data_IF_430253841648
#
_entry.id   IF_430253841648
#
_cell.length_a   1.000
_cell.length_b   1.000
_cell.length_c   1.000
_cell.angle_alpha   90.00
_cell.angle_beta   90.00
_cell.angle_gamma   90.00
#
_symmetry.space_group_name_H-M   'P 1'
#
loop_
_entity.id
_entity.type
_entity.pdbx_description
1 polymer ?
#
# COMPACT_ATOMS: atom_id res chain seq x y z
N UNK A 1 10.88 -5.02 -3.14
CA UNK A 1 11.30 -6.42 -3.70
C UNK A 1 11.35 -7.45 -3.00
N UNK A 2 12.56 -6.93 -1.67
CA UNK A 2 13.27 -7.81 -1.06
C UNK A 2 11.95 -8.84 -0.15
N UNK A 3 10.91 -7.94 0.58
CA UNK A 3 9.84 -8.39 1.44
C UNK A 3 8.77 -9.17 0.48
N UNK A 4 8.62 -9.03 -0.57
CA UNK A 4 7.65 -9.90 -1.69
C UNK A 4 8.88 -11.27 -1.96
N UNK A 5 10.37 -11.26 -2.09
CA UNK A 5 10.81 -12.20 -2.26
C UNK A 5 10.78 -13.15 -1.03
N UNK A 6 11.11 -12.13 0.14
CA UNK A 6 11.28 -12.95 1.50
C UNK A 6 9.91 -13.90 1.83
N UNK A 7 8.13 -13.17 1.28
CA UNK A 7 6.87 -13.55 1.80
C UNK A 7 7.10 -14.84 1.12
N UNK A 8 7.33 -14.45 -0.84
CA UNK A 8 7.43 -15.77 -1.54
C UNK A 8 8.47 -16.80 -1.27
N UNK A 9 9.87 -16.89 -0.55
CA UNK A 9 10.49 -18.17 0.00
C UNK A 9 9.82 -18.92 0.79
N UNK A 10 9.58 -17.89 2.10
CA UNK A 10 9.04 -18.58 3.82
C UNK A 10 7.28 -19.12 2.93
N UNK A 11 6.62 -18.65 2.43
CA UNK A 11 5.27 -19.35 1.96
C UNK A 11 5.17 -20.51 1.36
N UNK A 12 6.49 -20.97 0.37
CA UNK A 12 6.78 -21.35 -0.63
C UNK A 12 7.22 -22.66 -0.07
N UNK A 13 7.85 -22.69 1.13
CA UNK A 13 8.81 -23.58 2.24
C UNK A 13 7.76 -23.74 2.67
N UNK A 14 6.98 -22.83 3.48
CA UNK A 14 5.75 -23.70 4.04
C UNK A 14 4.63 -24.90 3.33
N UNK A 15 4.37 -24.44 2.15
CA UNK A 15 3.73 -25.25 1.23
C UNK A 15 4.18 -26.21 1.04
N UNK A 16 5.73 -26.22 0.83
CA UNK A 16 6.48 -27.57 0.27
C UNK A 16 6.09 -28.11 1.44
N UNK A 17 6.37 -27.89 2.58
CA UNK A 17 6.62 -28.59 3.63
C UNK A 17 5.30 -29.38 4.12
N UNK A 18 4.30 -28.60 4.40
CA UNK A 18 2.89 -29.40 4.52
C UNK A 18 2.52 -30.28 3.18
N UNK A 19 2.49 -29.99 2.00
CA UNK A 19 2.56 -31.06 0.73
C UNK A 19 3.51 -32.00 1.29
N UNK A 20 4.61 -32.55 1.54
CA UNK A 20 5.41 -33.31 1.98
C UNK A 20 4.92 -33.90 3.33
N UNK A 21 4.57 -33.37 4.06
CA UNK A 21 3.95 -33.77 5.38
C UNK A 21 2.55 -34.93 4.74
N UNK A 22 1.96 -34.07 4.12
CA UNK A 22 0.78 -35.15 3.81
C UNK A 22 1.15 -36.04 3.38
N UNK A 23 1.70 -36.36 1.85
CA UNK A 23 2.03 -37.45 1.68
C UNK A 23 2.68 -38.35 2.21
N UNK A 24 3.68 -38.10 2.90
CA UNK A 24 4.20 -38.65 4.16
C UNK A 24 2.55 -39.82 4.94
N UNK A 25 2.09 -38.74 5.45
CA UNK A 25 0.58 -39.20 5.97
C UNK A 25 -0.21 -40.26 5.41
N UNK A 26 -0.49 -39.67 4.14
CA UNK A 26 -0.94 -40.58 2.84
C UNK A 26 -0.56 -42.21 3.03
N UNK A 27 0.93 -42.32 3.07
CA UNK A 27 1.95 -43.10 2.53
C UNK A 27 1.75 -43.96 4.38
N UNK A 28 2.00 -43.56 5.36
CA UNK A 28 2.23 -44.00 6.46
C UNK A 28 0.83 -44.72 7.29
N UNK A 29 -0.26 -43.78 7.01
CA UNK A 29 -1.55 -44.17 7.44
C UNK A 29 -2.60 -44.66 6.67
N UNK A 30 -2.08 -45.14 5.36
CA UNK A 30 -3.09 -45.89 4.76
C UNK A 30 -3.57 -46.99 5.83
N UNK A 31 -4.69 -47.23 5.19
CA UNK A 31 -5.40 -48.78 5.79
C UNK A 31 -4.92 -50.00 5.54
N UNK A 32 -4.92 -50.58 6.66
CA UNK A 32 -3.90 -51.88 6.27
C UNK A 32 -5.24 -52.72 7.59
N UNK A 33 -5.55 -54.13 6.96
CA UNK A 33 -6.30 -55.23 7.30
C UNK A 33 -6.04 -55.12 9.58
N UNK A 34 -4.45 -55.40 8.99
CA UNK A 34 -3.89 -55.64 10.78
C UNK A 34 -3.40 -54.61 11.27
N UNK A 35 -4.29 -53.46 11.26
CA UNK A 35 -3.88 -51.98 12.06
C UNK A 35 -5.09 -51.52 12.33
N UNK A 36 -5.36 -51.03 13.47
CA UNK A 36 -6.40 -50.13 14.10
C UNK A 36 -6.34 -49.18 14.14
N UNK A 37 -6.69 -48.22 14.25
CA UNK A 37 -6.85 -46.47 14.00
C UNK A 37 -6.67 -46.63 15.93
N UNK A 38 -5.87 -45.66 16.28
CA UNK A 38 -6.38 -45.55 17.60
C UNK A 38 -6.68 -44.17 17.80
N UNK A 39 -7.38 -44.09 18.71
CA UNK A 39 -8.83 -43.33 19.05
C UNK A 39 -7.63 -42.34 20.29
N UNK A 40 -7.81 -40.90 19.86
CA UNK A 40 -6.94 -40.13 20.47
C UNK A 40 -7.85 -38.66 19.83
N UNK A 41 -8.86 -38.01 20.31
CA UNK A 41 -9.52 -37.40 19.79
C UNK A 41 -9.06 -35.56 20.09
N UNK A 42 -8.59 -35.34 21.42
CA UNK A 42 -7.59 -34.67 22.05
C UNK A 42 -6.44 -34.79 22.00
N UNK A 43 -5.19 -34.02 21.48
CA UNK A 43 -3.85 -33.92 22.24
C UNK A 43 -3.21 -32.63 22.34
N UNK A 44 -3.59 -32.25 23.30
CA UNK A 44 -3.52 -30.89 23.94
C UNK A 44 -1.98 -30.08 23.72
N UNK A 45 -1.06 -31.19 23.63
CA UNK A 45 0.29 -31.21 23.40
C UNK A 45 0.31 -30.53 22.16
N UNK A 46 -0.09 -30.78 21.20
CA UNK A 46 -0.04 -31.02 19.59
C UNK A 46 -0.48 -29.45 19.52
N UNK A 47 -1.73 -29.59 19.72
CA UNK A 47 -2.92 -28.15 19.76
C UNK A 47 -1.46 -26.67 19.99
N UNK A 48 -1.03 -26.77 21.49
CA UNK A 48 -0.37 -25.69 21.90
C UNK A 48 0.78 -25.86 20.77
N UNK A 49 1.41 -26.45 20.90
CA UNK A 49 2.67 -26.26 19.83
C UNK A 49 2.20 -25.57 17.99
N UNK A 50 1.43 -26.47 17.68
CA UNK A 50 0.85 -25.74 16.93
C UNK A 50 0.65 -24.22 16.49
N UNK A 51 -0.44 -24.11 17.90
CA UNK A 51 -0.92 -23.12 17.92
C UNK A 51 0.21 -22.33 18.05
N UNK A 52 1.04 -22.39 18.98
CA UNK A 52 2.21 -21.25 19.08
C UNK A 52 3.35 -21.13 17.79
N UNK A 53 3.61 -22.21 17.36
CA UNK A 53 4.50 -21.90 15.92
C UNK A 53 3.45 -21.04 14.89
N UNK A 54 1.97 -21.17 14.24
CA UNK A 54 1.67 -20.73 13.67
C UNK A 54 1.81 -19.04 13.85
N UNK A 55 1.46 -18.81 15.14
CA UNK A 55 1.61 -17.83 15.84
C UNK A 55 2.39 -16.78 16.19
N UNK A 56 3.68 -16.93 16.14
CA UNK A 56 4.76 -16.76 16.36
C UNK A 56 5.38 -16.87 14.70
N UNK A 57 5.33 -17.28 13.34
CA UNK A 57 5.64 -17.43 12.35
C UNK A 57 4.70 -16.26 11.68
N UNK A 58 3.46 -15.97 11.91
CA UNK A 58 2.59 -15.07 11.41
C UNK A 58 3.35 -13.63 12.26
N UNK A 59 3.00 -13.77 13.47
CA UNK A 59 4.27 -12.10 14.06
C UNK A 59 5.75 -12.15 13.60
N UNK A 60 6.25 -12.97 13.28
CA UNK A 60 7.62 -12.59 12.42
C UNK A 60 7.62 -12.25 10.91
N UNK A 61 6.33 -12.05 10.21
CA UNK A 61 6.29 -11.74 9.09
C UNK A 61 5.50 -10.64 8.94
N UNK A 62 4.73 -10.20 10.16
CA UNK A 62 3.75 -9.43 10.09
C UNK A 62 4.79 -8.07 10.32
N UNK A 63 5.50 -8.07 11.41
CA UNK A 63 6.65 -7.16 12.17
C UNK A 63 7.23 -6.59 11.02
N UNK A 64 8.18 -7.18 9.89
CA UNK A 64 8.44 -6.85 8.75
C UNK A 64 7.57 -5.57 7.99
N UNK A 65 6.50 -6.26 7.71
CA UNK A 65 5.21 -5.45 6.74
C UNK A 65 4.92 -4.42 7.71
N UNK A 66 4.63 -4.32 8.78
CA UNK A 66 4.37 -2.92 9.72
C UNK A 66 5.29 -1.84 9.76
N UNK A 67 6.64 -2.16 9.56
CA UNK A 67 8.04 -1.45 9.71
C UNK A 67 7.78 -0.93 8.32
N UNK A 68 7.37 -1.06 7.62
CA UNK A 68 7.67 -1.12 5.80
C UNK A 68 6.58 -0.22 5.72
N UNK A 69 4.90 -0.41 6.14
CA UNK A 69 4.33 0.73 6.22
C UNK A 69 4.19 1.77 7.12
N UNK A 70 5.00 1.52 8.20
CA UNK A 70 5.11 2.69 9.20
C UNK A 70 6.02 3.88 8.09
N UNK A 71 7.03 4.00 7.08
CA UNK A 71 7.49 4.54 5.90
C UNK A 71 6.61 5.12 5.19
N UNK A 72 5.77 4.32 4.67
CA UNK A 72 4.53 5.39 3.85
C UNK A 72 3.96 6.02 4.54
N UNK A 73 3.04 5.95 6.02
CA UNK A 73 2.34 6.75 6.67
C UNK A 73 3.35 8.06 7.29
N UNK A 74 5.11 8.05 7.42
CA UNK A 74 5.77 8.64 8.16
C UNK A 74 6.65 9.76 6.54
N UNK A 75 5.68 10.82 6.12
CA UNK A 75 6.05 11.76 6.03
C UNK A 75 7.84 12.10 6.02
N UNK A 76 8.04 11.97 5.07
CA UNK A 76 9.42 12.85 5.07
C UNK A 76 9.67 14.73 4.95
N UNK A 77 10.15 15.52 6.44
CA UNK A 77 10.31 16.70 6.45
C UNK A 77 10.91 17.13 4.50
N UNK A 78 11.37 16.62 3.69
CA UNK A 78 11.86 17.03 2.50
C UNK A 78 10.72 16.78 1.15
N UNK A 79 9.98 16.21 1.69
CA UNK A 79 8.43 15.65 0.68
C UNK A 79 8.06 16.76 -0.40
N UNK A 80 8.09 16.67 -1.31
CA UNK A 80 7.48 17.91 -2.65
C UNK A 80 5.75 17.24 -2.28
N UNK A 81 4.68 18.25 -1.99
CA UNK A 81 3.19 18.08 -1.74
C UNK A 81 2.54 17.96 -2.92
N UNK A 82 1.94 16.91 -3.77
CA UNK A 82 1.56 16.98 -4.80
C UNK A 82 -0.30 16.91 -4.87
N UNK A 83 -1.15 17.60 -5.03
CA UNK A 83 -2.57 17.17 -4.76
C UNK A 83 -3.28 16.71 -5.67
N UNK A 84 -4.12 15.43 -5.74
CA UNK A 84 -4.27 14.60 -6.95
C UNK A 84 -5.96 14.71 -6.88
N UNK A 85 -6.22 15.60 -7.87
CA UNK A 85 -7.91 15.00 -7.53
C UNK A 85 -8.47 14.23 -9.47
N UNK A 86 -9.36 13.64 -9.25
CA UNK A 86 -10.09 12.50 -9.54
C UNK A 86 -11.38 12.91 -10.40
N UNK A 87 -11.71 12.61 -11.29
CA UNK A 87 -12.82 12.70 -11.80
C UNK A 87 -13.23 11.72 -13.21
N UNK A 88 -14.67 11.50 -13.80
CA UNK A 88 -14.79 11.08 -14.83
C UNK A 88 -14.78 12.05 -16.14
N UNK A 89 -14.05 12.12 -16.80
CA UNK A 89 -12.91 11.32 -17.20
C UNK A 89 -11.47 11.21 -16.65
N UNK A 90 -10.91 12.03 -15.64
CA UNK A 90 -9.40 12.43 -16.22
C UNK A 90 -8.54 12.71 -14.62
N UNK A 91 -7.73 13.17 -14.95
CA UNK A 91 -6.86 13.92 -13.08
C UNK A 91 -6.30 14.96 -13.33
N UNK A 92 -6.15 15.64 -12.55
CA UNK A 92 -5.76 17.13 -12.25
C UNK A 92 -4.88 16.89 -11.27
N UNK A 93 -3.60 17.97 -11.11
CA UNK A 93 -2.70 17.88 -10.41
C UNK A 93 -2.21 19.23 -9.96
N UNK A 94 -2.13 19.07 -8.06
CA UNK A 94 -2.03 20.63 -8.08
C UNK A 94 -0.39 20.42 -7.40
N UNK A 95 0.63 21.24 -8.02
CA UNK A 95 1.65 21.29 -7.30
C UNK A 95 2.01 22.31 -6.60
N UNK A 96 3.09 22.26 -5.75
CA UNK A 96 3.62 24.03 -4.83
C UNK A 96 4.09 24.61 -6.50
N UNK A 97 3.87 26.02 -6.39
CA UNK A 97 4.80 27.07 -7.12
C UNK A 97 6.03 27.32 -6.25
N UNK A 98 6.84 28.48 -6.28
CA UNK A 98 7.62 28.55 -6.23
C UNK A 98 8.80 28.74 -4.99
N UNK A 99 7.03 29.18 -3.80
CA UNK A 99 7.04 29.12 -2.79
C UNK A 99 7.24 27.48 -1.75
N UNK A 100 7.43 26.17 -2.84
CA UNK A 100 7.20 24.87 -2.51
C UNK A 100 6.18 24.31 -1.17
N UNK A 101 5.30 25.58 -0.88
CA UNK A 101 4.17 24.83 -0.10
C UNK A 101 2.85 24.99 -0.85
N UNK A 102 2.03 24.06 -0.82
CA UNK A 102 0.72 24.29 -1.49
C UNK A 102 -0.10 24.99 -0.54
N UNK A 103 -1.06 26.08 -1.10
CA UNK A 103 -2.50 26.88 -0.08
C UNK A 103 -2.80 26.16 0.38
N UNK A 104 -4.12 26.35 1.54
CA UNK A 104 -4.93 25.66 2.05
C UNK A 104 -6.26 25.84 1.46
N UNK A 105 -6.83 24.45 1.78
CA UNK A 105 -8.23 23.89 1.10
C UNK A 105 -9.01 23.79 2.22
N UNK A 106 -10.34 24.17 1.57
CA UNK A 106 -11.50 23.86 2.54
C UNK A 106 -12.75 23.60 1.91
N UNK A 107 -13.48 22.48 2.25
CA UNK A 107 -14.56 22.43 1.35
C UNK A 107 -15.78 23.16 1.08
N UNK A 108 -15.73 24.49 1.66
CA UNK A 108 -16.39 25.33 1.55
C UNK A 108 -16.49 26.32 0.19
N UNK A 109 -15.11 26.10 -0.21
CA UNK A 109 -14.65 26.91 -1.53
C UNK A 109 -14.77 26.12 -2.65
N UNK A 110 -14.77 25.01 -2.63
CA UNK A 110 -15.24 23.84 -3.91
C UNK A 110 -16.56 24.48 -4.62
N UNK A 111 -16.15 25.01 -5.91
CA UNK A 111 -16.67 25.06 -6.93
C UNK A 111 -16.19 24.94 -8.44
N UNK A 112 -16.97 24.80 -8.82
CA UNK A 112 -16.60 24.12 -10.96
C UNK A 112 -15.09 25.08 -11.07
N UNK A 113 -14.97 26.28 -10.81
CA UNK A 113 -14.02 26.89 -11.08
C UNK A 113 -12.38 26.76 -10.30
N UNK A 114 -13.22 25.91 -9.03
CA UNK A 114 -12.45 25.62 -7.83
C UNK A 114 -12.33 24.38 -7.19
N UNK A 115 -11.97 23.08 -8.22
CA UNK A 115 -12.48 21.66 -7.54
C UNK A 115 -11.63 21.23 -6.60
N UNK A 116 -10.70 21.73 -6.62
CA UNK A 116 -10.16 21.71 -5.21
C UNK A 116 -10.05 22.45 -3.89
N UNK A 117 -11.30 23.62 -4.14
CA UNK A 117 -11.55 24.31 -2.85
C UNK A 117 -10.61 24.83 -2.41
N UNK A 118 -9.59 25.59 -2.95
CA UNK A 118 -8.25 26.70 -2.52
C UNK A 118 -8.93 27.67 -1.74
N UNK A 119 -8.08 28.54 -0.87
CA UNK A 119 -8.49 29.26 -0.31
C UNK A 119 -8.22 30.75 -0.96
N UNK A 120 -8.73 31.25 -1.19
CA UNK A 120 -8.28 32.79 -2.36
C UNK A 120 -7.64 33.84 -1.20
N UNK A 121 -8.01 33.62 0.12
CA UNK A 121 -7.29 34.78 0.80
C UNK A 121 -5.79 33.97 1.20
N UNK A 122 -5.33 32.86 0.85
CA UNK A 122 -4.52 31.96 1.42
C UNK A 122 -2.89 32.45 -0.01
N UNK A 123 -2.22 33.37 0.53
CA UNK A 123 -0.79 33.52 -0.35
C UNK A 123 -0.13 32.70 -0.49
N UNK A 124 -0.12 31.45 -0.08
CA UNK A 124 0.41 30.31 -0.54
C UNK A 124 -0.41 29.57 -1.63
N UNK A 125 -1.53 29.83 -1.89
CA UNK A 125 -2.56 28.94 -3.19
C UNK A 125 -2.17 29.75 -4.30
N UNK A 126 -1.53 31.02 -4.16
CA UNK A 126 -1.57 32.02 -5.43
C UNK A 126 -0.64 31.70 -6.81
N UNK A 127 0.20 30.71 -6.17
CA UNK A 127 1.54 30.16 -6.90
C UNK A 127 1.69 28.57 -7.49
N UNK A 128 0.48 28.11 -6.65
CA UNK A 128 0.17 26.77 -7.19
C UNK A 128 -0.38 26.56 -8.70
N UNK A 129 0.48 25.20 -9.13
CA UNK A 129 0.30 25.17 -10.32
C UNK A 129 -0.79 23.86 -10.73
N UNK A 130 -1.42 24.01 -11.37
CA UNK A 130 -2.53 23.54 -11.76
C UNK A 130 -2.22 22.63 -13.20
N UNK A 131 -1.84 21.27 -13.08
CA UNK A 131 -2.13 20.64 -14.48
C UNK A 131 -2.79 19.33 -14.68
N UNK A 132 -3.49 19.39 -15.42
CA UNK A 132 -4.55 18.58 -15.94
C UNK A 132 -3.91 17.99 -17.33
N UNK A 133 -3.82 16.88 -16.95
CA UNK A 133 -3.03 15.51 -17.90
C UNK A 133 -2.66 14.24 -17.28
N UNK A 134 -2.80 13.13 -17.76
CA UNK A 134 -2.61 12.15 -17.45
C UNK A 134 -0.93 11.55 -17.29
N UNK A 135 -0.46 12.84 -17.21
CA UNK A 135 1.21 12.33 -17.33
C UNK A 135 1.59 13.77 -15.94
N UNK A 136 2.42 13.31 -14.98
CA UNK A 136 2.91 14.63 -14.30
C UNK A 136 4.16 14.36 -14.28
N UNK A 137 5.07 15.32 -14.23
CA UNK A 137 6.34 15.08 -14.21
C UNK A 137 6.91 16.10 -12.84
N UNK A 138 7.59 14.85 -11.74
CA UNK A 138 8.05 14.88 -10.39
C UNK A 138 9.67 15.22 -10.68
N UNK A 139 10.12 15.94 -10.05
CA UNK A 139 11.47 15.91 -9.40
C UNK A 139 12.36 14.68 -9.00
N UNK A 140 13.15 14.15 -9.59
CA UNK A 140 14.06 12.94 -9.20
C UNK A 140 14.93 13.05 -7.96
N UNK A 141 15.25 11.75 -7.25
CA UNK A 141 15.49 11.75 -5.93
C UNK A 141 15.29 12.69 -4.95
N UNK A 142 13.45 13.02 -5.24
CA UNK A 142 12.90 13.38 -3.90
C UNK A 142 12.05 12.82 -3.67
N UNK A 143 11.35 12.28 -1.70
CA UNK A 143 10.32 12.07 -1.89
C UNK A 143 9.41 12.71 -1.85
N UNK A 144 7.86 12.18 -2.64
CA UNK A 144 6.57 13.05 -3.03
C UNK A 144 5.27 12.64 -1.72
N UNK A 145 4.81 12.96 -1.36
CA UNK A 145 3.67 13.36 -0.40
C UNK A 145 2.33 13.48 -1.41
N UNK A 146 1.48 12.48 -1.40
CA UNK A 146 0.57 12.57 -2.63
C UNK A 146 -1.06 12.93 -1.67
N UNK A 147 -1.51 13.49 -1.91
CA UNK A 147 -2.64 14.16 -1.30
C UNK A 147 -3.96 13.46 -2.37
N UNK A 148 -4.68 12.32 -1.96
CA UNK A 148 -5.47 11.88 -3.38
C UNK A 148 -7.10 12.19 -3.16
N UNK A 149 -7.58 13.27 -3.85
CA UNK A 149 -8.83 12.81 -3.82
C UNK A 149 -9.95 12.62 -4.28
N UNK A 150 -11.23 12.69 -5.03
CA UNK A 150 -11.85 12.79 -5.99
C UNK A 150 -13.73 13.29 -5.87
N UNK A 151 -13.91 13.66 -7.17
CA UNK A 151 -15.01 14.71 -6.87
C UNK A 151 -16.11 13.90 -6.97
N UNK A 152 -16.49 12.78 -7.61
CA UNK A 152 -17.32 12.08 -7.98
C UNK A 152 -17.34 10.66 -7.72
N UNK A 153 -16.73 9.57 -8.04
CA UNK A 153 -16.83 8.05 -7.53
C UNK A 153 -15.11 7.56 -7.60
N UNK A 154 -15.41 6.44 -6.81
CA UNK A 154 -14.02 5.52 -6.40
C UNK A 154 -13.02 5.82 -7.50
N UNK A 155 -11.50 6.27 -7.75
CA UNK A 155 -11.20 5.87 -8.89
C UNK A 155 -10.07 4.90 -8.41
N UNK A 156 -8.87 4.76 -9.48
CA UNK A 156 -7.88 4.36 -8.42
C UNK A 156 -6.47 4.44 -9.16
N UNK A 157 -6.01 5.72 -8.56
CA UNK A 157 -4.88 6.08 -9.09
C UNK A 157 -3.31 5.01 -8.82
N UNK A 158 -2.94 4.56 -10.13
CA UNK A 158 -2.01 3.68 -10.58
C UNK A 158 -0.94 4.55 -11.38
N UNK A 159 0.60 4.33 -10.62
CA UNK A 159 1.33 4.85 -11.16
C UNK A 159 2.61 3.92 -11.30
N UNK A 160 2.84 2.93 -12.13
CA UNK A 160 3.43 1.99 -12.20
C UNK A 160 4.75 2.15 -12.21
N UNK A 161 5.23 3.20 -12.79
CA UNK A 161 6.98 3.46 -12.72
C UNK A 161 7.64 3.85 -11.19
N UNK A 162 6.22 4.10 -10.10
CA UNK A 162 6.50 4.38 -8.88
C UNK A 162 5.98 3.19 -7.51
N UNK A 163 5.66 2.25 -8.51
CA UNK A 163 4.73 1.21 -7.78
C UNK A 163 4.07 1.57 -6.70
N UNK A 164 3.27 2.21 -7.32
CA UNK A 164 2.31 3.11 -6.29
C UNK A 164 0.54 3.00 -6.81
N UNK A 165 0.00 2.26 -5.97
CA UNK A 165 -1.47 2.52 -6.29
C UNK A 165 -2.59 2.59 -4.61
N UNK A 166 -3.15 3.60 -4.75
CA UNK A 166 -4.19 3.85 -4.16
C UNK A 166 -5.49 4.28 -4.65
N UNK A 167 -7.03 4.00 -4.39
CA UNK A 167 -8.01 4.61 -4.33
C UNK A 167 -8.19 6.27 -3.72
N UNK A 168 -8.71 6.84 -4.95
CA UNK A 168 -9.50 8.17 -4.74
C UNK A 168 -11.08 7.67 -4.04
N UNK A 169 -10.93 7.84 -2.76
CA UNK A 169 -12.41 7.83 -2.16
C UNK A 169 -13.23 9.32 -2.06
N UNK A 170 -15.02 9.61 -3.07
CA UNK A 170 -15.33 10.65 -2.29
C UNK A 170 -15.12 10.85 -1.24
N UNK A 171 -15.10 12.55 -0.59
CA UNK A 171 -15.62 12.65 0.58
C UNK A 171 -13.97 12.64 1.77
N UNK A 172 -12.92 11.94 0.86
CA UNK A 172 -11.85 11.76 1.81
C UNK A 172 -10.55 12.43 1.32
N UNK A 173 -9.65 12.57 1.98
CA UNK A 173 -8.31 13.07 1.53
C UNK A 173 -7.39 12.28 1.81
N UNK A 174 -7.07 11.22 1.27
CA UNK A 174 -5.76 10.36 1.43
C UNK A 174 -4.93 10.68 1.25
N UNK A 175 -3.86 10.10 2.11
CA UNK A 175 -2.70 10.42 2.03
C UNK A 175 -1.26 9.21 1.54
N UNK A 176 -0.49 9.67 0.82
CA UNK A 176 0.28 8.53 0.37
C UNK A 176 1.76 8.94 0.13
N UNK A 177 2.67 8.36 0.89
CA UNK A 177 3.81 8.85 0.65
C UNK A 177 4.89 7.74 -0.16
N UNK A 178 5.26 8.49 -0.97
CA UNK A 178 5.67 7.88 -2.10
C UNK A 178 7.38 8.04 -1.87
N UNK A 179 8.28 6.82 -1.87
CA UNK A 179 10.05 7.50 -1.52
C UNK A 179 10.58 7.65 -2.72
N UNK A 180 11.45 8.39 -3.45
CA UNK A 180 11.90 9.22 -4.41
C UNK A 180 11.62 8.03 -5.40
N UNK A 181 11.13 8.60 -6.73
CA UNK A 181 10.91 8.32 -8.27
C UNK A 181 12.40 7.94 -8.30
N UNK A 182 12.94 6.28 -8.36
CA UNK A 182 14.11 5.86 -8.53
C UNK A 182 13.91 5.31 -10.03
N UNK A 183 14.99 6.04 -11.04
CA UNK A 183 14.94 5.44 -12.33
C UNK A 183 15.32 3.72 -11.71
N UNK A 184 13.94 2.64 -12.01
CA UNK A 184 13.77 1.65 -11.81
C UNK A 184 13.46 1.29 -13.17
N UNK A 185 14.28 1.30 -13.79
CA UNK A 185 13.69 0.61 -15.31
C UNK A 185 15.49 0.08 -15.20
N UNK A 186 15.05 -1.41 -14.98
CA UNK A 186 16.44 -2.54 -15.36
C UNK A 186 16.61 -2.08 -16.57
N UNK A 187 17.85 -1.52 -16.79
CA UNK A 187 18.77 -1.61 -18.09
C UNK A 187 18.79 -2.67 -18.94
#
# INVERSE_FOLDING_TARGET
DDTITLTFWVGGGVFVAVCLFMIYCVFRYQHKEDRRAEYKPEDKKLEKILTWATTLGVAALLAPGLIIWNQYVNVPKNAIEVDVMAWQWGWQYRLPGKDGKLGTTQVRNIADNNPFGINPDDPFGKDDIMVESDVINLENNRPVKILLRSVDVLHNWYVPQFRAKMDAVPGTCLLYTSPSPRDSLPS
#
